data_IF_167845540490
#
_entry.id   IF_167845540490
#
_cell.length_a   1.000
_cell.length_b   1.000
_cell.length_c   1.000
_cell.angle_alpha   90.00
_cell.angle_beta   90.00
_cell.angle_gamma   90.00
#
_symmetry.space_group_name_H-M   'P 1'
#
loop_
_entity.id
_entity.type
_entity.pdbx_description
1 polymer ?
#
# COMPACT_ATOMS: atom_id res chain seq x y z
N UNK A 1 -18.67 35.82 -1.25
CA UNK A 1 -18.31 34.25 -2.41
C UNK A 1 -16.86 33.92 -2.05
N UNK A 2 -16.25 33.24 -1.10
CA UNK A 2 -14.70 32.95 -1.02
C UNK A 2 -14.72 31.74 -0.03
N UNK A 3 -15.69 31.39 0.43
CA UNK A 3 -16.05 30.26 1.77
C UNK A 3 -16.39 29.45 0.35
N UNK A 4 -17.40 28.77 0.10
CA UNK A 4 -17.77 28.25 -0.78
C UNK A 4 -17.05 27.72 -2.01
N UNK A 5 -15.43 28.53 -2.43
CA UNK A 5 -14.55 28.45 -3.21
C UNK A 5 -13.00 27.57 -2.13
N UNK A 6 -13.02 27.71 -1.40
CA UNK A 6 -11.81 27.12 -0.42
C UNK A 6 -12.69 25.55 -0.34
N UNK A 7 -13.77 25.72 -0.20
CA UNK A 7 -14.49 24.08 0.40
C UNK A 7 -14.62 22.93 -0.75
N UNK A 8 -14.87 24.43 -1.78
CA UNK A 8 -14.77 22.85 -3.34
C UNK A 8 -13.74 22.27 -3.77
N UNK A 9 -12.37 23.71 -3.48
CA UNK A 9 -11.09 23.15 -3.76
C UNK A 9 -10.23 22.13 -2.70
N UNK A 10 -10.88 22.20 -1.17
CA UNK A 10 -10.78 21.52 -0.32
C UNK A 10 -10.89 20.13 -0.23
N UNK A 11 -12.30 19.70 -0.99
CA UNK A 11 -13.40 18.72 -1.68
C UNK A 11 -12.34 18.04 -2.53
N UNK A 12 -12.25 18.83 -3.46
CA UNK A 12 -11.43 18.47 -5.11
C UNK A 12 -9.99 18.13 -4.20
N UNK A 13 -8.90 18.38 -3.41
CA UNK A 13 -8.12 17.96 -2.97
C UNK A 13 -8.45 16.40 -1.72
N UNK A 14 -9.22 16.59 -1.34
CA UNK A 14 -9.55 15.46 -0.58
C UNK A 14 -10.11 13.92 -1.53
N UNK A 15 -10.91 14.20 -2.58
CA UNK A 15 -10.96 13.15 -3.74
C UNK A 15 -10.04 13.01 -4.27
N UNK A 16 -9.21 13.71 -5.32
CA UNK A 16 -8.13 13.32 -5.51
C UNK A 16 -7.06 12.47 -4.84
N UNK A 17 -6.44 13.20 -3.31
CA UNK A 17 -6.40 12.25 -2.45
C UNK A 17 -6.76 10.22 -2.20
N UNK A 18 -8.30 9.90 -2.36
CA UNK A 18 -8.63 9.48 -2.19
C UNK A 18 -8.02 8.27 -3.66
N UNK A 19 -8.54 9.09 -5.15
CA UNK A 19 -8.31 8.60 -5.78
C UNK A 19 -6.37 7.97 -6.39
N UNK A 20 -6.02 8.93 -6.10
CA UNK A 20 -4.25 8.55 -6.37
C UNK A 20 -4.16 7.27 -4.91
N UNK A 21 -5.20 7.27 -4.21
CA UNK A 21 -4.87 6.47 -3.30
C UNK A 21 -5.22 4.99 -3.54
N UNK A 22 -5.90 4.65 -4.61
CA UNK A 22 -6.60 3.57 -4.92
C UNK A 22 -5.60 3.47 -6.49
N UNK A 23 -5.52 4.03 -6.93
CA UNK A 23 -4.54 3.98 -7.58
C UNK A 23 -2.89 3.83 -7.83
N UNK A 24 -2.20 3.99 -6.86
CA UNK A 24 -1.12 3.45 -5.96
C UNK A 24 -1.37 1.68 -5.47
N UNK A 25 -2.49 1.81 -4.90
CA UNK A 25 -2.61 0.66 -4.25
C UNK A 25 -2.52 -0.35 -5.14
N UNK A 26 -3.42 0.20 -6.41
CA UNK A 26 -3.58 -1.24 -7.49
C UNK A 26 -2.26 -1.18 -8.18
N UNK A 27 -1.89 0.12 -8.94
CA UNK A 27 -0.58 -0.19 -9.44
C UNK A 27 0.28 -1.60 -8.76
N UNK A 28 0.81 -1.05 -7.67
CA UNK A 28 1.92 -1.99 -6.40
C UNK A 28 0.98 -3.32 -6.85
N UNK A 29 -0.25 -3.29 -6.48
CA UNK A 29 -0.87 -5.24 -6.27
C UNK A 29 -0.54 -5.19 -7.78
N UNK A 30 -0.91 -4.65 -8.93
CA UNK A 30 -0.31 -5.54 -10.44
C UNK A 30 0.97 -5.69 -10.58
N UNK A 31 1.92 -4.86 -10.08
CA UNK A 31 3.28 -4.91 -9.96
C UNK A 31 4.12 -6.06 -9.25
N UNK A 32 3.25 -6.25 -8.31
CA UNK A 32 3.65 -7.84 -7.28
C UNK A 32 3.14 -8.96 -8.40
N UNK A 33 1.80 -9.07 -8.49
CA UNK A 33 1.50 -9.72 -9.33
C UNK A 33 1.98 -10.34 -10.82
N UNK A 34 2.20 -9.43 -11.36
CA UNK A 34 3.00 -9.54 -12.71
C UNK A 34 4.71 -9.98 -12.21
N UNK A 35 5.46 -10.25 -11.18
CA UNK A 35 6.69 -10.66 -11.00
C UNK A 35 6.56 -12.16 -10.12
N UNK A 36 5.22 -12.26 -9.06
CA UNK A 36 5.22 -13.11 -8.44
C UNK A 36 4.12 -14.44 -9.25
N UNK A 37 3.30 -13.89 -10.09
CA UNK A 37 2.09 -14.60 -10.44
C UNK A 37 0.85 -14.61 -9.37
N UNK A 38 -0.36 -14.25 -9.84
CA UNK A 38 -1.08 -13.84 -9.02
C UNK A 38 -1.64 -15.20 -8.19
N UNK A 39 -1.73 -16.52 -8.79
CA UNK A 39 -1.86 -17.88 -8.32
C UNK A 39 -0.54 -18.01 -6.73
N UNK A 40 0.41 -17.60 -7.60
CA UNK A 40 1.25 -17.83 -5.92
C UNK A 40 1.48 -16.89 -5.23
N UNK A 41 0.84 -15.67 -4.78
CA UNK A 41 0.25 -14.82 -4.35
C UNK A 41 -0.89 -15.11 -3.65
N UNK A 42 -1.55 -16.09 -3.92
CA UNK A 42 -3.05 -16.10 -2.88
C UNK A 42 -2.56 -17.45 -2.07
N UNK A 43 -1.98 -18.67 -2.89
CA UNK A 43 -1.40 -19.39 -2.08
C UNK A 43 -0.03 -18.86 -0.68
N UNK A 44 0.70 -18.25 -0.99
CA UNK A 44 1.68 -17.66 0.04
C UNK A 44 1.43 -16.61 0.86
N UNK A 45 0.07 -16.28 1.03
CA UNK A 45 -0.44 -14.91 1.57
C UNK A 45 -1.00 -16.08 3.03
N UNK A 46 0.05 -15.37 3.96
CA UNK A 46 0.10 -15.70 5.04
C UNK A 46 -1.13 -14.64 6.09
N UNK A 47 -1.93 -15.33 7.45
CA UNK A 47 -2.76 -14.65 7.76
C UNK A 47 -2.39 -13.15 9.11
N UNK A 48 -1.77 -12.67 8.56
CA UNK A 48 -1.27 -11.26 9.45
C UNK A 48 -2.63 -10.78 9.53
N UNK A 49 -2.77 -10.35 10.70
CA UNK A 49 -3.83 -9.04 11.05
C UNK A 49 -3.37 -7.68 10.25
N UNK A 50 -4.18 -7.37 9.80
CA UNK A 50 -3.61 -5.79 9.45
C UNK A 50 -3.54 -4.59 10.65
N UNK A 51 -2.21 -4.05 10.81
CA UNK A 51 -2.15 -2.90 12.01
C UNK A 51 -3.52 -2.20 11.96
N UNK A 52 -3.48 -2.13 13.55
CA UNK A 52 -4.67 -0.95 13.74
C UNK A 52 -3.74 0.24 12.91
N UNK A 53 -3.38 0.47 12.71
CA UNK A 53 -2.27 1.86 12.35
C UNK A 53 -3.00 2.14 10.96
N UNK A 54 -2.83 1.09 10.42
CA UNK A 54 -3.26 0.74 8.44
C UNK A 54 -4.74 0.86 9.01
N UNK A 55 -5.25 -0.06 9.31
CA UNK A 55 -6.87 1.00 9.57
C UNK A 55 -7.28 1.93 9.79
N UNK A 56 -6.62 2.74 11.03
CA UNK A 56 -6.72 4.16 11.03
C UNK A 56 -6.62 5.09 10.23
N UNK A 57 -5.49 5.15 9.07
CA UNK A 57 -5.09 5.59 7.72
C UNK A 57 -6.20 5.81 6.67
N UNK A 58 -7.50 4.71 6.96
CA UNK A 58 -8.23 5.20 5.93
C UNK A 58 -8.87 5.91 6.04
N UNK A 59 -8.94 6.61 7.47
CA UNK A 59 -9.84 8.13 7.91
C UNK A 59 -9.18 8.77 7.56
N UNK A 60 -7.66 8.96 7.31
CA UNK A 60 -7.06 10.02 7.00
C UNK A 60 -6.58 10.42 5.08
N UNK A 61 -7.38 11.03 4.52
CA UNK A 61 -6.84 11.28 3.23
C UNK A 61 -5.51 11.49 2.95
N UNK A 62 -4.75 10.90 2.57
CA UNK A 62 -3.14 11.57 1.88
C UNK A 62 -2.34 10.43 2.66
N UNK A 63 -2.81 9.78 3.97
CA UNK A 63 -2.09 9.01 5.07
C UNK A 63 -1.28 7.56 4.01
N UNK A 64 -2.66 7.09 4.21
CA UNK A 64 -2.53 5.72 3.15
C UNK A 64 -1.71 5.21 1.94
N UNK A 65 -1.46 6.57 1.51
CA UNK A 65 -0.40 7.02 0.35
C UNK A 65 1.05 7.37 0.77
N UNK A 66 1.66 7.83 1.89
CA UNK A 66 2.93 7.36 2.56
C UNK A 66 2.75 6.02 2.90
N UNK A 67 1.97 5.62 3.47
CA UNK A 67 2.22 3.82 3.98
C UNK A 67 2.38 3.22 2.32
N UNK A 68 1.94 3.64 1.26
CA UNK A 68 2.06 2.87 -0.10
C UNK A 68 3.32 3.08 -0.55
N UNK A 69 3.62 4.18 -0.38
CA UNK A 69 5.57 4.92 -0.85
C UNK A 69 6.04 4.09 0.09
N UNK A 70 6.27 4.03 1.33
CA UNK A 70 6.92 3.35 2.16
C UNK A 70 7.29 1.78 2.26
N UNK A 71 5.91 1.00 1.82
CA UNK A 71 6.18 -0.13 1.03
C UNK A 71 7.05 -0.25 0.21
N UNK A 72 6.48 0.43 -1.17
CA UNK A 72 7.51 0.89 -2.31
C UNK A 72 8.78 0.53 -1.84
N UNK A 73 9.05 1.42 -1.24
CA UNK A 73 10.43 2.02 -0.62
C UNK A 73 11.17 0.74 -0.14
N UNK A 74 10.61 -0.13 1.12
CA UNK A 74 11.21 -1.28 1.71
C UNK A 74 11.40 -2.38 0.19
N UNK A 75 10.45 -2.52 -0.46
CA UNK A 75 10.45 -3.53 -1.83
C UNK A 75 11.70 -2.82 -2.48
N UNK A 76 12.03 -1.77 -2.82
CA UNK A 76 12.98 -1.63 -3.72
C UNK A 76 14.23 -1.41 -3.15
N UNK A 77 14.65 -0.80 -1.96
CA UNK A 77 15.36 -0.63 -1.19
C UNK A 77 16.62 -1.65 -0.57
N UNK A 78 15.14 -2.17 0.27
CA UNK A 78 15.53 -3.87 1.12
C UNK A 78 15.35 -4.99 0.47
N UNK A 79 15.01 -5.31 -0.27
CA UNK A 79 14.70 -6.33 -1.06
C UNK A 79 15.07 -6.18 -2.77
N UNK A 80 14.71 -5.74 -3.56
CA UNK A 80 14.85 -6.17 -4.46
C UNK A 80 16.72 -5.46 -4.73
N UNK A 81 17.61 -4.24 -4.49
CA UNK A 81 18.66 -3.91 -4.23
C UNK A 81 19.24 -5.18 -3.76
N UNK A 82 18.74 -5.76 -2.53
CA UNK A 82 19.59 -6.84 -1.74
C UNK A 82 19.96 -7.97 -2.66
N UNK A 83 18.99 -8.10 -3.91
CA UNK A 83 18.95 -9.99 -4.70
C UNK A 83 17.45 -10.32 -4.25
N UNK A 84 16.85 -9.78 -3.00
CA UNK A 84 15.84 -10.75 -2.97
C UNK A 84 14.14 -10.69 -3.83
N UNK A 85 13.19 -11.76 -4.10
CA UNK A 85 12.40 -11.92 -4.39
C UNK A 85 11.33 -11.29 -4.15
N UNK A 86 10.45 -10.58 -5.64
CA UNK A 86 9.19 -10.28 -5.03
C UNK A 86 8.47 -11.14 -3.87
N UNK A 87 8.74 -12.44 -3.92
CA UNK A 87 7.99 -13.13 -3.42
C UNK A 87 8.13 -13.23 -2.00
N UNK A 88 9.59 -13.51 -1.16
CA UNK A 88 9.91 -13.13 -0.10
C UNK A 88 9.41 -11.90 0.32
N UNK A 89 9.17 -10.34 -0.39
CA UNK A 89 8.35 -9.23 0.26
C UNK A 89 6.94 -9.56 0.51
N UNK A 90 6.31 -10.19 -0.58
CA UNK A 90 5.18 -10.34 -0.03
C UNK A 90 4.70 -11.31 1.33
N UNK A 91 5.61 -12.38 1.42
CA UNK A 91 5.79 -13.04 2.43
C UNK A 91 5.89 -12.54 3.96
N UNK A 92 7.12 -11.86 4.28
CA UNK A 92 7.63 -10.89 4.97
C UNK A 92 6.34 -9.64 5.41
N UNK A 93 5.28 -9.23 4.18
CA UNK A 93 4.10 -8.38 4.10
C UNK A 93 3.10 -9.01 4.73
N UNK A 94 2.71 -10.35 4.66
CA UNK A 94 1.64 -11.36 4.87
C UNK A 94 1.86 -12.41 5.89
N UNK A 95 2.71 -12.25 6.64
CA UNK A 95 3.32 -13.30 7.89
C UNK A 95 3.69 -12.61 8.68
N UNK A 96 3.39 -12.56 10.15
CA UNK A 96 3.85 -12.23 10.97
C UNK A 96 5.06 -12.57 11.66
N UNK A 97 6.13 -11.63 11.97
CA UNK A 97 7.48 -12.13 12.42
C UNK A 97 6.87 -12.74 14.15
N UNK A 98 6.02 -12.87 14.42
CA UNK A 98 5.69 -13.43 15.80
C UNK A 98 5.76 -15.01 15.63
N UNK A 99 5.54 -15.73 15.00
CA UNK A 99 5.88 -17.22 14.59
C UNK A 99 6.90 -17.79 14.80
N UNK A 100 8.37 -17.10 15.35
CA UNK A 100 9.08 -18.09 15.58
C UNK A 100 9.00 -18.71 17.07
#
# INVERSE_FOLDING_TARGET
MIIGMFEQDFAAYMIFGLILNFTFSILFGIHLSNNIGMQEMIKSKGDKEQPLLVKLSLFIPFAKMFITLYRVTILQLFFLNKGHTYKEYWIYMTHDETDK
#
